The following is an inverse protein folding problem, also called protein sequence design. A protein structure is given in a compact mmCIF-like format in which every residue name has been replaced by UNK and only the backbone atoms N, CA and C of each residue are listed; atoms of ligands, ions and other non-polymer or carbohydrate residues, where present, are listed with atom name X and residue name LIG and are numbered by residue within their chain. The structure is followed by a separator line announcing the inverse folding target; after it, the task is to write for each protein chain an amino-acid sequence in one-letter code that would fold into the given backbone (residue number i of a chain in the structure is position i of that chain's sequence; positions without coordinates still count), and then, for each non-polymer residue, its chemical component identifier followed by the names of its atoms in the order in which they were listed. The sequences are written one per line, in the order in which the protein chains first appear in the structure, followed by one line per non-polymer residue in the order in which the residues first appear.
data_IF_501722292926
#
_entry.id   IF_501722292926
#
_cell.length_a   1.000
_cell.length_b   1.000
_cell.length_c   1.000
_cell.angle_alpha   90.00
_cell.angle_beta   90.00
_cell.angle_gamma   90.00
#
_symmetry.space_group_name_H-M   'P 1'
#
loop_
_entity.id
_entity.type
_entity.pdbx_description
1 polymer ?
#
# COMPACT_ATOMS: atom_id res chain seq x y z
N UNK A 1 6.74 -15.53 -29.09
CA UNK A 1 6.60 -15.30 -27.63
C UNK A 1 5.10 -15.34 -27.02
N UNK A 2 4.56 -16.52 -26.07
CA UNK A 2 3.11 -16.53 -26.11
C UNK A 2 2.77 -15.50 -24.97
N UNK A 3 1.28 -14.92 -25.01
CA UNK A 3 1.22 -13.96 -24.25
C UNK A 3 0.62 -14.33 -22.90
N UNK A 4 1.17 -13.87 -21.94
CA UNK A 4 0.59 -14.25 -20.21
C UNK A 4 -0.71 -14.01 -19.95
N UNK A 5 -1.46 -15.20 -20.11
CA UNK A 5 -2.93 -14.79 -19.41
C UNK A 5 -3.02 -14.38 -17.70
N UNK A 6 -3.32 -13.41 -17.92
CA UNK A 6 -3.78 -12.80 -15.89
C UNK A 6 -5.29 -12.95 -15.52
N UNK A 7 -5.25 -13.55 -13.77
CA UNK A 7 -6.30 -13.36 -13.21
C UNK A 7 -5.74 -12.46 -11.90
N UNK A 8 -6.59 -11.05 -11.65
CA UNK A 8 -6.51 -10.09 -10.71
C UNK A 8 -6.97 -10.52 -9.44
N UNK A 9 -7.18 -10.82 -8.74
CA UNK A 9 -7.41 -10.96 -7.55
C UNK A 9 -7.21 -9.61 -6.48
N UNK A 10 -8.66 -9.27 -5.61
CA UNK A 10 -8.48 -8.08 -5.15
C UNK A 10 -8.31 -7.26 -6.20
N UNK A 11 -8.67 -6.80 -7.57
CA UNK A 11 -8.44 -5.98 -8.04
C UNK A 11 -8.47 -4.66 -8.12
N UNK A 12 -9.56 -4.24 -7.30
CA UNK A 12 -9.43 -2.63 -6.69
C UNK A 12 -9.95 -2.05 -7.83
N UNK A 13 -9.17 -0.48 -8.13
CA UNK A 13 -9.20 -0.33 -9.17
C UNK A 13 -8.13 -0.47 -10.17
N UNK A 14 -7.58 -1.38 -10.44
CA UNK A 14 -6.80 -2.46 -11.73
C UNK A 14 -5.19 -1.70 -10.88
N UNK A 15 -4.99 -1.91 -9.86
CA UNK A 15 -2.96 -1.16 -9.59
C UNK A 15 -2.43 -2.38 -10.62
N UNK A 16 -2.83 -3.36 -9.88
CA UNK A 16 -1.56 -4.52 -10.53
C UNK A 16 -1.93 -4.78 -12.12
N UNK A 17 -2.75 -4.54 -12.66
CA UNK A 17 -3.44 -4.34 -13.91
C UNK A 17 -2.77 -3.34 -14.58
N UNK A 18 -2.19 -2.21 -13.86
CA UNK A 18 -2.03 -1.47 -14.62
C UNK A 18 -0.54 -1.28 -14.61
N UNK A 19 0.32 -1.60 -13.26
CA UNK A 19 1.47 -2.06 -13.31
C UNK A 19 1.96 -3.11 -14.12
N UNK A 20 1.24 -3.88 -14.66
CA UNK A 20 1.06 -5.65 -15.74
C UNK A 20 1.33 -4.36 -17.29
N UNK A 21 0.67 -3.51 -17.73
CA UNK A 21 0.76 -2.87 -18.57
C UNK A 21 1.71 -2.42 -18.66
N UNK A 22 2.32 -1.54 -17.88
CA UNK A 22 3.07 -0.80 -17.91
C UNK A 22 4.37 -1.70 -17.70
N UNK A 23 4.84 -2.64 -17.77
CA UNK A 23 5.89 -3.75 -17.80
C UNK A 23 6.07 -3.79 -19.30
N UNK A 24 7.24 -5.06 -19.06
CA UNK A 24 8.72 -5.49 -20.36
C UNK A 24 6.83 -6.48 -20.71
N UNK A 25 6.39 -7.13 -19.72
CA UNK A 25 5.90 -8.56 -19.88
C UNK A 25 4.65 -8.53 -21.15
N UNK A 26 4.36 -9.38 -22.48
CA UNK A 26 3.91 -9.55 -22.92
C UNK A 26 2.68 -10.06 -22.42
N UNK A 27 1.75 -9.96 -21.56
CA UNK A 27 0.91 -9.78 -20.74
C UNK A 27 -0.83 -9.22 -20.57
N UNK A 28 -1.62 -10.10 -20.53
CA UNK A 28 -2.95 -9.60 -20.52
C UNK A 28 -4.04 -10.10 -19.30
N UNK A 29 -4.21 -8.78 -19.17
CA UNK A 29 -5.56 -9.67 -17.38
C UNK A 29 -7.11 -10.18 -18.04
N UNK A 30 -6.88 -11.27 -18.33
CA UNK A 30 -8.44 -11.84 -18.90
C UNK A 30 -9.44 -11.76 -17.71
N UNK A 31 -9.39 -11.45 -16.27
CA UNK A 31 -10.39 -11.80 -15.86
C UNK A 31 -10.03 -10.94 -14.37
N UNK A 32 -10.67 -10.01 -13.74
CA UNK A 32 -10.53 -9.37 -12.30
C UNK A 32 -11.41 -9.64 -11.56
N UNK A 33 -11.52 -9.78 -10.21
CA UNK A 33 -12.35 -9.93 -9.20
C UNK A 33 -12.24 -9.04 -7.89
N UNK A 34 -13.02 -8.81 -7.42
CA UNK A 34 -13.50 -7.15 -6.49
C UNK A 34 -14.78 -7.70 -5.82
N UNK A 35 -14.84 -7.19 -4.33
CA UNK A 35 -16.36 -7.27 -3.79
C UNK A 35 -16.97 -5.89 -3.92
N UNK A 36 -16.31 -4.87 -4.02
CA UNK A 36 -16.63 -3.76 -4.06
C UNK A 36 -17.32 -3.32 -5.43
N UNK A 37 -18.51 -3.21 -5.43
CA UNK A 37 -18.94 -2.49 -6.79
C UNK A 37 -18.43 -1.10 -7.22
N UNK A 38 -17.78 -0.28 -6.41
CA UNK A 38 -17.45 1.14 -6.43
C UNK A 38 -16.09 0.93 -6.93
N UNK A 39 -15.36 -0.26 -6.57
CA UNK A 39 -13.91 -0.36 -7.24
C UNK A 39 -14.30 -0.62 -8.58
N UNK A 40 -15.15 -1.77 -8.77
CA UNK A 40 -15.35 -2.69 -10.09
C UNK A 40 -15.69 -1.96 -11.17
N UNK A 41 -16.42 -0.60 -10.78
CA UNK A 41 -17.53 0.58 -11.68
C UNK A 41 -16.15 1.56 -11.91
N UNK A 42 -15.11 1.54 -11.29
CA UNK A 42 -13.40 2.31 -11.73
C UNK A 42 -13.00 1.32 -12.45
N UNK A 43 -12.89 0.46 -12.21
CA UNK A 43 -12.09 -0.65 -13.08
C UNK A 43 -12.68 -0.81 -14.50
N UNK A 44 -13.71 -0.36 -14.78
CA UNK A 44 -14.67 -1.24 -15.83
C UNK A 44 -14.75 0.36 -17.07
N UNK A 45 -14.44 1.43 -16.19
CA UNK A 45 -14.41 2.63 -17.28
C UNK A 45 -13.01 2.85 -18.00
N UNK A 46 -11.59 2.61 -17.07
CA UNK A 46 -10.33 2.16 -17.59
C UNK A 46 -10.00 1.00 -18.08
N UNK A 47 -10.50 -0.06 -17.99
CA UNK A 47 -10.16 -1.67 -18.48
C UNK A 47 -10.86 -2.38 -19.34
N UNK A 48 -12.52 -1.75 -19.45
CA UNK A 48 -13.18 -2.37 -20.10
C UNK A 48 -14.56 -2.95 -19.09
N UNK A 49 -15.70 -3.07 -19.79
CA UNK A 49 -17.00 -4.26 -19.29
C UNK A 49 -17.01 -5.00 -18.99
N UNK A 50 -15.79 -6.00 -19.59
CA UNK A 50 -16.00 -7.45 -19.00
C UNK A 50 -14.75 -8.25 -18.86
N UNK A 51 -14.08 -6.99 -17.92
CA UNK A 51 -12.70 -7.94 -17.20
C UNK A 51 -13.11 -7.75 -15.95
N UNK A 52 -13.83 -7.14 -15.06
CA UNK A 52 -13.50 -7.52 -13.86
C UNK A 52 -15.22 -8.20 -13.12
N UNK A 53 -15.06 -8.79 -12.51
CA UNK A 53 -16.22 -9.77 -11.82
C UNK A 53 -16.37 -9.65 -10.60
N UNK A 54 -17.54 -8.51 -10.19
CA UNK A 54 -17.73 -7.96 -8.65
C UNK A 54 -18.35 -9.71 -8.07
N UNK A 55 -17.62 -10.42 -7.13
CA UNK A 55 -17.84 -11.47 -6.39
C UNK A 55 -16.90 -11.55 -4.80
N UNK A 56 -17.41 -12.07 -4.40
CA UNK A 56 -16.77 -12.86 -3.01
C UNK A 56 -15.89 -13.68 -3.39
N UNK A 57 -14.53 -12.95 -3.19
CA UNK A 57 -13.48 -14.12 -3.37
C UNK A 57 -13.89 -15.25 -3.13
N UNK A 58 -14.19 -15.60 -1.30
CA UNK A 58 -14.33 -16.69 -0.89
C UNK A 58 -15.17 -17.80 -1.61
N UNK A 59 -15.92 -16.93 -2.53
CA UNK A 59 -17.35 -17.76 -3.47
C UNK A 59 -16.50 -18.56 -4.68
N UNK A 60 -15.44 -17.99 -4.80
CA UNK A 60 -15.00 -18.81 -6.58
C UNK A 60 -14.47 -20.08 -6.29
N UNK A 61 -14.57 -20.84 -6.77
CA UNK A 61 -14.45 -22.49 -6.99
C UNK A 61 -13.31 -22.82 -7.96
N UNK A 62 -12.40 -23.31 -7.70
CA UNK A 62 -11.33 -24.34 -8.27
C UNK A 62 -11.44 -24.79 -9.71
N UNK A 63 -12.73 -25.37 -10.23
CA UNK A 63 -13.16 -25.15 -11.90
C UNK A 63 -13.69 -24.40 -12.60
N UNK A 64 -13.67 -23.02 -11.92
CA UNK A 64 -14.14 -21.85 -12.79
C UNK A 64 -12.72 -21.24 -12.62
N UNK A 65 -12.03 -21.48 -11.53
CA UNK A 65 -10.76 -20.60 -11.76
C UNK A 65 -9.70 -21.39 -12.74
N UNK A 66 -9.99 -22.68 -12.90
CA UNK A 66 -9.16 -23.44 -13.63
C UNK A 66 -9.58 -23.02 -15.60
N UNK A 67 -10.94 -23.31 -15.97
CA UNK A 67 -11.29 -23.04 -16.84
C UNK A 67 -11.15 -21.72 -17.85
N UNK A 68 -10.33 -20.53 -16.90
CA UNK A 68 -9.75 -19.65 -17.35
C UNK A 68 -8.26 -19.94 -18.00
N UNK A 69 -7.58 -20.91 -17.47
CA UNK A 69 -6.29 -21.11 -18.56
C UNK A 69 -5.09 -20.14 -17.70
N UNK A 70 -5.11 -19.56 -17.03
CA UNK A 70 -4.20 -18.59 -16.51
C UNK A 70 -2.83 -18.70 -16.21
N UNK A 71 -1.61 -18.21 -17.06
CA UNK A 71 -0.29 -18.48 -16.11
C UNK A 71 -0.11 -17.75 -14.80
N UNK A 72 -0.59 -16.33 -14.66
CA UNK A 72 -0.18 -15.44 -13.69
C UNK A 72 -1.35 -14.97 -12.69
N UNK A 73 -1.92 -15.57 -11.71
CA UNK A 73 -2.53 -14.85 -10.83
C UNK A 73 -1.83 -13.22 -9.89
N UNK A 74 -1.99 -12.50 -10.39
CA UNK A 74 -2.02 -11.28 -9.55
C UNK A 74 -3.14 -10.67 -8.28
N UNK A 75 -2.26 -10.50 -7.34
CA UNK A 75 -3.19 -10.53 -5.55
C UNK A 75 -2.87 -9.00 -4.86
N UNK A 76 -3.76 -8.42 -4.48
CA UNK A 76 -3.04 -7.41 -3.76
C UNK A 76 -4.09 -7.75 -1.98
N UNK A 77 -4.03 -8.66 -1.27
CA UNK A 77 -5.40 -8.61 -0.34
C UNK A 77 -4.89 -7.91 0.54
N UNK A 78 -6.16 -7.82 1.25
CA UNK A 78 -6.24 -6.70 2.29
C UNK A 78 -5.46 -7.19 3.46
N UNK A 79 -4.67 -5.98 4.06
CA UNK A 79 -4.02 -6.76 5.44
C UNK A 79 -4.60 -7.10 6.68
N UNK A 80 -5.95 -7.10 6.77
CA UNK A 80 -6.68 -7.48 7.93
C UNK A 80 -8.14 -8.41 7.51
N UNK A 81 -8.47 -9.29 8.58
CA UNK A 81 -7.65 -10.31 9.10
C UNK A 81 -8.53 -11.46 8.17
N UNK A 82 -7.22 -12.12 7.65
CA UNK A 82 -6.92 -13.46 6.43
C UNK A 82 -7.69 -13.69 5.37
N UNK A 83 -6.73 -13.75 4.26
CA UNK A 83 -7.27 -13.83 3.06
C UNK A 83 -7.01 -15.60 2.89
N UNK A 84 -8.23 -16.27 3.03
CA UNK A 84 -8.37 -17.33 2.91
C UNK A 84 -8.77 -18.14 1.58
N UNK A 85 -7.71 -18.31 1.19
CA UNK A 85 -7.26 -19.28 -0.58
C UNK A 85 -6.93 -20.79 -0.46
N UNK A 86 -7.23 -20.62 0.69
CA UNK A 86 -6.54 -22.26 1.24
C UNK A 86 -7.44 -23.66 0.83
N UNK A 87 -8.80 -23.32 0.45
CA UNK A 87 -9.43 -24.62 0.05
C UNK A 87 -9.79 -24.89 -1.09
N UNK A 88 -9.91 -23.78 -2.12
CA UNK A 88 -8.89 -23.53 -3.76
C UNK A 88 -7.54 -24.01 -4.01
N UNK A 89 -6.74 -24.03 -3.66
CA UNK A 89 -5.25 -24.15 -3.62
C UNK A 89 -4.71 -25.50 -3.98
N UNK A 90 -5.80 -26.51 -3.19
CA UNK A 90 -5.75 -27.98 -3.02
C UNK A 90 -6.30 -28.69 -4.21
N UNK A 91 -7.96 -27.73 -4.62
CA UNK A 91 -8.50 -28.41 -5.85
C UNK A 91 -7.88 -28.03 -7.17
N UNK A 92 -7.54 -26.97 -7.04
CA UNK A 92 -6.52 -26.19 -8.29
C UNK A 92 -4.97 -27.77 -8.76
N UNK A 93 -4.29 -27.73 -7.76
CA UNK A 93 -3.54 -28.83 -7.69
C UNK A 93 -3.93 -30.19 -8.34
N UNK A 94 -5.03 -30.57 -7.67
CA UNK A 94 -5.56 -31.63 -8.11
C UNK A 94 -6.00 -31.92 -9.11
N UNK A 95 -6.29 -30.58 -10.07
CA UNK A 95 -6.73 -30.69 -11.36
C UNK A 95 -5.70 -30.31 -12.38
N UNK A 96 -4.54 -30.13 -12.19
CA UNK A 96 -3.71 -29.90 -12.72
C UNK A 96 -3.96 -28.22 -13.40
N UNK A 97 -4.44 -27.09 -12.53
CA UNK A 97 -4.82 -26.08 -13.28
C UNK A 97 -4.44 -25.12 -12.19
N UNK A 98 -3.37 -24.79 -11.46
CA UNK A 98 -2.85 -24.32 -10.75
C UNK A 98 -1.95 -22.86 -12.17
N UNK A 99 -1.96 -22.07 -11.75
CA UNK A 99 -0.98 -21.13 -12.31
C UNK A 99 0.27 -21.22 -12.14
N UNK A 100 0.90 -20.82 -13.48
CA UNK A 100 2.84 -21.12 -13.45
C UNK A 100 3.39 -20.14 -12.44
N UNK A 101 2.80 -19.28 -12.13
CA UNK A 101 3.05 -17.91 -11.30
C UNK A 101 2.10 -17.36 -11.00
N UNK A 102 2.44 -16.84 -9.27
CA UNK A 102 1.33 -16.03 -8.28
C UNK A 102 2.32 -14.98 -8.11
N UNK A 103 2.18 -13.66 -8.05
CA UNK A 103 2.61 -12.61 -7.41
C UNK A 103 1.30 -11.80 -6.26
N UNK A 104 2.24 -11.78 -5.12
CA UNK A 104 1.54 -10.97 -3.91
C UNK A 104 2.02 -9.97 -3.55
N UNK A 105 1.22 -9.06 -3.35
CA UNK A 105 1.53 -7.94 -2.44
C UNK A 105 1.45 -7.85 -1.19
N UNK A 106 2.74 -7.17 -0.19
CA UNK A 106 2.60 -7.77 1.15
C UNK A 106 3.25 -6.29 1.58
N UNK A 107 3.35 -6.15 2.70
CA UNK A 107 3.82 -4.55 3.42
C UNK A 107 5.28 -4.86 4.30
N UNK A 108 5.88 -6.19 4.21
CA UNK A 108 6.51 -6.69 5.19
C UNK A 108 8.41 -6.48 4.38
N UNK A 109 8.84 -5.62 4.81
CA UNK A 109 10.49 -6.32 3.95
C UNK A 109 11.11 -5.37 3.72
N UNK A 110 10.35 -4.10 2.98
CA UNK A 110 10.38 -3.27 1.94
C UNK A 110 11.82 -2.36 2.24
N UNK A 111 12.11 -2.49 3.24
CA UNK A 111 13.73 -1.30 4.03
C UNK A 111 14.62 -1.68 3.49
N UNK A 112 14.63 -3.29 3.26
CA UNK A 112 15.86 -3.93 3.04
C UNK A 112 16.10 -4.36 1.33
N UNK A 113 14.93 -4.13 0.69
CA UNK A 113 14.55 -4.55 -0.53
C UNK A 113 15.22 -3.43 -1.44
N UNK A 114 16.10 -4.32 -3.03
CA UNK A 114 16.85 -3.27 -3.82
C UNK A 114 15.77 -2.18 -4.67
N UNK A 115 14.55 -2.59 -4.46
CA UNK A 115 13.50 -1.40 -4.63
C UNK A 115 14.19 -0.42 -4.22
N UNK A 116 14.01 -0.40 -2.95
CA UNK A 116 14.36 1.07 -1.85
C UNK A 116 15.53 1.56 -2.42
N UNK A 117 16.54 0.59 -2.93
CA UNK A 117 17.81 1.17 -3.12
C UNK A 117 17.77 1.58 -4.48
N UNK A 118 16.86 1.42 -5.45
CA UNK A 118 16.10 1.82 -6.76
C UNK A 118 16.22 3.39 -6.92
N UNK A 119 15.11 3.31 -5.90
CA UNK A 119 14.43 4.68 -5.61
C UNK A 119 15.48 5.45 -4.96
N UNK A 120 16.15 5.35 -3.88
CA UNK A 120 16.98 6.13 -3.69
C UNK A 120 18.06 6.36 -5.09
N UNK A 121 18.73 5.70 -5.46
CA UNK A 121 19.67 6.00 -6.82
C UNK A 121 18.80 6.93 -7.89
N UNK A 122 17.36 6.72 -8.21
CA UNK A 122 16.69 7.52 -9.43
C UNK A 122 16.54 8.70 -8.91
N UNK A 123 16.68 9.33 -7.19
CA UNK A 123 16.10 10.54 -6.68
C UNK A 123 15.25 10.58 -6.77
N UNK A 124 14.43 11.35 -4.93
CA UNK A 124 13.11 11.55 -5.10
C UNK A 124 12.68 12.56 -5.23
N UNK A 125 11.20 12.35 -6.58
CA UNK A 125 10.77 13.39 -6.74
C UNK A 125 10.62 14.75 -5.65
N UNK A 126 10.08 15.67 -5.86
CA UNK A 126 9.64 16.36 -4.74
C UNK A 126 7.88 16.25 -5.62
N UNK A 127 7.15 17.03 -4.30
CA UNK A 127 5.93 16.44 -4.09
C UNK A 127 5.31 17.28 -5.22
N UNK A 128 5.84 18.72 -5.15
CA UNK A 128 5.32 19.57 -6.41
C UNK A 128 4.82 19.38 -7.87
N UNK A 129 6.14 18.46 -7.99
CA UNK A 129 5.99 17.55 -9.15
C UNK A 129 4.72 16.84 -9.40
N UNK A 130 3.93 16.50 -8.46
CA UNK A 130 2.77 15.71 -8.41
C UNK A 130 1.36 16.78 -8.24
N UNK A 131 1.76 17.80 -7.91
CA UNK A 131 -0.01 18.78 -7.44
C UNK A 131 -0.64 18.92 -9.27
N UNK A 132 -1.58 19.48 -8.74
CA UNK A 132 -2.75 20.04 -10.11
C UNK A 132 -1.95 21.32 -10.46
N UNK A 133 -1.84 21.89 -11.63
CA UNK A 133 -1.38 23.20 -11.77
C UNK A 133 -2.25 24.05 -11.52
N UNK A 134 -3.66 24.02 -11.74
CA UNK A 134 -4.89 25.13 -11.90
C UNK A 134 -5.51 25.27 -9.85
N UNK A 135 -6.23 26.08 -9.83
CA UNK A 135 -6.31 26.74 -8.35
C UNK A 135 -7.75 25.91 -7.97
N UNK A 136 -8.46 25.66 -9.82
CA UNK A 136 -10.22 25.64 -9.43
C UNK A 136 -10.71 24.09 -8.56
N UNK A 137 -9.60 23.19 -8.98
CA UNK A 137 -10.28 21.99 -8.03
C UNK A 137 -9.68 21.75 -6.23
N UNK A 138 -8.67 22.67 -6.07
CA UNK A 138 -8.28 23.08 -4.80
C UNK A 138 -9.15 23.92 -3.99
N UNK A 139 -9.70 24.22 -4.02
CA UNK A 139 -10.93 24.83 -2.92
C UNK A 139 -12.18 23.74 -2.52
N UNK A 140 -12.39 22.38 -3.54
CA UNK A 140 -12.85 21.74 -2.64
C UNK A 140 -12.33 20.45 -1.64
N UNK A 141 -10.80 21.06 -1.73
CA UNK A 141 -9.74 20.19 -0.97
C UNK A 141 -9.29 20.91 0.05
N UNK A 142 -10.19 22.28 0.76
CA UNK A 142 -9.36 22.66 1.80
C UNK A 142 -10.25 22.37 2.99
N UNK A 143 -8.90 22.02 4.04
CA UNK A 143 -9.82 21.48 5.15
C UNK A 143 -10.77 22.44 6.22
N UNK A 144 -11.51 21.58 6.31
CA UNK A 144 -12.81 22.70 7.42
C UNK A 144 -11.73 22.98 8.76
N UNK A 145 -12.66 24.24 8.96
CA UNK A 145 -12.51 24.74 10.26
C UNK A 145 -12.46 24.11 11.36
N UNK A 146 -13.70 23.40 11.65
CA UNK A 146 -14.03 22.72 12.58
C UNK A 146 -12.91 21.17 12.74
N UNK A 147 -12.28 21.02 11.68
CA UNK A 147 -11.55 19.61 11.95
C UNK A 147 -9.92 20.13 11.90
N UNK A 148 -9.82 21.80 11.30
CA UNK A 148 -8.22 22.61 12.07
C UNK A 148 -8.15 22.97 13.59
N UNK A 149 -10.05 23.23 14.08
CA UNK A 149 -9.52 23.28 15.39
C UNK A 149 -9.55 22.28 16.14
N UNK A 150 -10.31 21.30 16.30
CA UNK A 150 -10.25 19.82 16.76
C UNK A 150 -9.02 19.19 16.73
N UNK A 151 -8.60 19.32 14.99
CA UNK A 151 -7.78 18.06 14.87
C UNK A 151 -6.28 18.69 14.01
N UNK A 152 -6.06 19.76 14.02
CA UNK A 152 -5.15 20.92 12.89
C UNK A 152 -3.69 20.07 13.54
N UNK A 153 -3.30 19.75 14.51
CA UNK A 153 -2.22 19.40 15.27
C UNK A 153 -1.69 17.98 15.18
N UNK A 154 -2.65 17.21 14.69
CA UNK A 154 -2.35 15.64 14.46
C UNK A 154 -2.37 15.28 12.98
N UNK A 155 -2.31 16.11 11.94
CA UNK A 155 -1.46 16.50 10.83
C UNK A 155 -0.43 16.11 10.83
N UNK A 156 0.30 15.02 10.09
CA UNK A 156 1.80 15.35 8.83
C UNK A 156 1.28 16.35 8.11
N UNK A 157 2.25 17.64 8.06
CA UNK A 157 1.81 18.63 6.93
C UNK A 157 3.17 18.57 6.48
N UNK A 158 2.93 18.46 5.08
CA UNK A 158 4.11 18.63 4.16
C UNK A 158 4.10 19.87 3.32
N UNK A 159 4.75 20.23 2.69
CA UNK A 159 5.28 21.27 1.28
C UNK A 159 5.35 21.12 0.29
N UNK A 160 5.20 21.86 -0.68
CA UNK A 160 5.52 20.88 -2.42
C UNK A 160 6.80 20.45 -2.36
N UNK A 161 7.57 21.31 -1.63
CA UNK A 161 9.38 21.27 -1.41
C UNK A 161 9.62 19.47 -1.08
N UNK A 162 8.72 19.07 -0.36
CA UNK A 162 9.22 18.07 0.58
C UNK A 162 9.27 16.99 -0.80
N UNK A 163 10.15 15.57 -0.28
CA UNK A 163 10.41 14.66 -0.62
C UNK A 163 9.77 13.39 -0.13
N UNK A 164 8.59 13.57 0.70
CA UNK A 164 8.21 12.41 1.39
C UNK A 164 6.77 13.32 1.76
N UNK A 165 6.41 11.86 2.05
CA UNK A 165 4.94 11.81 2.85
C UNK A 165 4.61 10.60 3.66
N UNK A 166 3.70 10.77 4.30
CA UNK A 166 3.00 9.36 5.21
C UNK A 166 1.89 8.49 3.76
N UNK A 167 1.99 6.86 4.22
CA UNK A 167 0.87 6.26 3.32
C UNK A 167 -0.27 7.04 3.37
N UNK A 168 -0.80 7.04 2.56
CA UNK A 168 -1.90 7.31 2.11
C UNK A 168 -3.37 6.05 2.59
N UNK A 169 -3.84 6.24 3.49
CA UNK A 169 -5.02 5.14 3.40
C UNK A 169 -6.52 5.46 3.10
N UNK A 170 -7.16 4.15 3.08
CA UNK A 170 -8.70 4.59 3.33
C UNK A 170 -9.32 5.47 4.20
N UNK A 171 -8.99 6.07 4.90
CA UNK A 171 -9.27 6.93 5.77
C UNK A 171 -8.95 8.50 5.95
N UNK A 172 -8.38 8.01 4.71
CA UNK A 172 -7.95 9.61 4.34
C UNK A 172 -8.75 10.99 3.88
N UNK A 173 -8.74 11.98 4.47
CA UNK A 173 -9.49 13.21 4.64
C UNK A 173 -11.11 13.05 5.38
N UNK A 174 -10.90 11.74 6.70
CA UNK A 174 -12.13 11.40 7.13
C UNK A 174 -11.21 11.18 8.60
N UNK A 175 -9.92 11.02 8.88
CA UNK A 175 -9.03 10.60 9.95
C UNK A 175 -8.51 11.51 10.21
N UNK A 176 -7.87 12.26 11.01
CA UNK A 176 -6.81 13.01 10.91
C UNK A 176 -5.75 12.49 10.91
N UNK A 177 -5.10 11.31 12.03
CA UNK A 177 -3.84 10.62 12.47
C UNK A 177 -4.18 9.80 11.22
N UNK A 178 -2.82 9.25 10.71
CA UNK A 178 -2.58 7.88 10.23
C UNK A 178 -3.37 7.59 8.92
N UNK A 179 -3.73 8.43 8.68
CA UNK A 179 -4.57 8.27 7.42
C UNK A 179 -4.07 9.20 5.88
N UNK A 180 -2.81 9.79 5.98
CA UNK A 180 -1.81 10.13 4.87
C UNK A 180 -1.79 11.87 5.16
N UNK A 181 -0.26 12.40 4.30
CA UNK A 181 -0.22 14.01 5.09
C UNK A 181 -1.41 14.95 4.23
N UNK A 182 -1.36 15.87 5.17
CA UNK A 182 -1.85 17.30 3.96
C UNK A 182 -0.67 18.61 3.73
N UNK A 183 -1.25 19.21 2.45
CA UNK A 183 -0.23 20.26 2.06
C UNK A 183 -0.26 22.13 2.57
N UNK A 184 0.28 22.40 3.09
CA UNK A 184 0.59 23.95 3.11
C UNK A 184 1.32 24.15 1.85
N UNK A 185 0.72 24.99 1.03
CA UNK A 185 0.78 25.24 -0.26
C UNK A 185 2.04 26.97 0.39
N UNK A 186 1.85 27.35 1.11
CA UNK A 186 2.44 28.76 1.41
C UNK A 186 3.94 28.69 1.84
N UNK A 187 4.92 27.78 1.20
CA UNK A 187 6.30 27.78 1.56
C UNK A 187 7.51 28.94 2.72
N UNK A 188 6.47 30.08 2.42
CA UNK A 188 7.29 30.64 3.56
C UNK A 188 6.75 30.95 4.76
N UNK A 189 5.93 30.60 5.46
CA UNK A 189 5.51 30.33 6.51
C UNK A 189 6.04 29.03 7.80
N UNK A 190 6.71 29.40 8.37
CA UNK A 190 7.16 28.36 9.04
C UNK A 190 5.37 27.63 9.60
N UNK A 191 5.55 26.28 9.33
CA UNK A 191 4.18 25.90 10.19
C UNK A 191 4.29 25.92 11.65
N UNK A 192 4.97 25.34 12.53
CA UNK A 192 5.74 25.51 13.49
C UNK A 192 4.72 26.87 14.28
N UNK A 193 5.33 27.85 14.37
CA UNK A 193 5.21 29.36 14.85
C UNK A 193 3.63 29.84 14.64
N UNK A 194 3.16 29.28 13.62
CA UNK A 194 1.59 29.67 13.04
C UNK A 194 0.42 29.29 14.29
N UNK A 195 1.01 27.51 14.47
CA UNK A 195 0.40 26.46 15.15
C UNK A 195 0.22 27.03 16.25
N UNK A 196 1.62 27.53 17.02
CA UNK A 196 1.84 28.36 17.95
C UNK A 196 0.94 29.73 18.49
N UNK A 197 0.83 30.34 17.52
CA UNK A 197 0.21 31.45 17.62
C UNK A 197 -1.69 31.24 17.57
N UNK A 198 -2.20 30.19 16.71
CA UNK A 198 -3.19 29.59 16.43
C UNK A 198 -3.23 29.13 17.89
N UNK A 199 -2.76 28.71 18.83
CA UNK A 199 -2.88 27.62 20.14
C UNK A 199 -3.12 28.49 21.25
N UNK A 200 -1.91 29.78 21.18
CA UNK A 200 -2.31 30.75 22.00
C UNK A 200 -3.84 31.45 22.28
N UNK A 201 -4.54 32.04 20.82
CA UNK A 201 -4.94 32.85 20.56
C UNK A 201 -6.65 31.53 21.07
N UNK A 202 -6.48 30.45 20.92
CA UNK A 202 -7.61 29.56 20.87
C UNK A 202 -7.34 29.14 22.57
N UNK A 203 -6.39 29.00 23.09
CA UNK A 203 -6.59 29.52 24.33
C UNK A 203 -6.84 29.89 25.37
N UNK A 204 -6.75 31.40 24.90
CA UNK A 204 -7.47 33.05 25.25
C UNK A 204 -8.91 33.23 24.86
N UNK A 205 -9.71 32.23 24.27
CA UNK A 205 -11.19 31.77 24.30
C UNK A 205 -11.12 32.55 22.75
N UNK A 206 -10.35 32.92 22.03
CA UNK A 206 -10.77 33.67 20.75
C UNK A 206 -11.19 32.48 19.22
N UNK A 207 -12.62 33.10 19.35
CA UNK A 207 -13.61 32.29 18.43
C UNK A 207 -13.22 32.68 17.23
N UNK A 208 -12.38 32.99 16.43
CA UNK A 208 -11.73 33.47 15.01
C UNK A 208 -10.20 33.10 15.15
N UNK A 209 -10.06 32.57 16.10
CA UNK A 209 -8.31 32.38 16.26
C UNK A 209 -7.82 30.96 15.07
N UNK A 210 -8.92 30.29 14.61
CA UNK A 210 -8.70 29.30 13.05
C UNK A 210 -8.03 30.38 12.23
N UNK A 211 -8.59 31.22 11.86
CA UNK A 211 -8.01 32.33 10.82
C UNK A 211 -6.39 32.72 10.71
N UNK A 212 -6.06 32.57 11.91
CA UNK A 212 -4.31 32.11 11.70
C UNK A 212 -3.62 31.22 10.90
N UNK A 213 -4.87 30.40 10.74
CA UNK A 213 -4.14 29.19 9.83
C UNK A 213 -4.46 29.60 8.35
N UNK A 214 -5.15 30.36 7.97
CA UNK A 214 -5.55 30.65 6.76
C UNK A 214 -4.24 30.95 6.01
N UNK A 215 -3.27 31.96 6.06
CA UNK A 215 -1.90 32.32 5.45
C UNK A 215 -1.39 30.56 4.81
N UNK A 216 -1.57 29.74 5.40
CA UNK A 216 -0.73 28.75 5.17
C UNK A 216 -1.37 27.82 3.86
N UNK A 217 -2.78 28.05 3.73
CA UNK A 217 -3.36 27.63 3.02
C UNK A 217 -3.09 26.05 2.67
N UNK A 218 -4.18 25.76 3.68
CA UNK A 218 -3.87 24.07 4.22
C UNK A 218 -4.94 23.30 3.40
N UNK A 219 -4.86 22.25 2.80
CA UNK A 219 -5.35 21.26 1.60
C UNK A 219 -5.11 19.74 1.83
N UNK A 220 -6.26 19.06 1.74
CA UNK A 220 -5.98 17.60 1.21
C UNK A 220 -5.01 17.44 -0.06
N UNK A 221 -4.35 16.56 -0.17
CA UNK A 221 -4.03 16.30 -1.89
C UNK A 221 -5.20 16.08 -2.30
N UNK A 222 -5.77 16.24 -3.63
CA UNK A 222 -6.71 15.66 -4.64
C UNK A 222 -6.81 14.35 -5.06
N UNK A 223 -7.49 13.67 -5.38
CA UNK A 223 -7.69 12.61 -6.28
C UNK A 223 -6.69 12.15 -7.03
N UNK A 224 -6.89 13.26 -7.99
CA UNK A 224 -6.06 13.53 -9.16
C UNK A 224 -4.20 13.25 -8.96
N UNK A 225 -3.79 14.29 -7.84
CA UNK A 225 -2.82 14.14 -6.93
C UNK A 225 -2.22 13.04 -6.66
N UNK A 226 -3.27 12.54 -5.89
CA UNK A 226 -3.16 11.06 -5.63
C UNK A 226 -2.61 9.60 -6.18
N UNK A 227 -3.32 9.85 -7.69
CA UNK A 227 -3.23 9.09 -8.32
C UNK A 227 -1.93 9.22 -9.11
N UNK A 228 -1.48 10.26 -8.99
CA UNK A 228 -0.08 10.87 -9.99
C UNK A 228 0.91 10.05 -8.27
N UNK A 229 0.87 10.03 -7.62
CA UNK A 229 1.74 10.00 -6.61
C UNK A 229 1.42 8.00 -6.53
N UNK A 230 0.45 8.14 -6.67
CA UNK A 230 0.63 6.18 -7.08
C UNK A 230 1.18 5.69 -8.33
N UNK A 231 1.17 6.54 -9.25
CA UNK A 231 1.75 6.22 -10.92
C UNK A 231 0.54 5.93 -11.47
N UNK A 232 -0.18 5.93 -11.52
CA UNK A 232 -1.56 6.09 -12.41
C UNK A 232 -1.21 6.96 -13.24
N UNK A 233 -2.09 6.55 -15.02
CA UNK A 233 -2.33 7.50 -15.45
C UNK A 233 -2.94 8.94 -15.45
N UNK A 234 -2.19 9.89 -15.43
CA UNK A 234 -2.90 11.38 -14.86
C UNK A 234 -2.12 12.25 -15.87
N UNK A 235 -3.03 12.88 -16.71
CA UNK A 235 -2.88 13.97 -17.56
C UNK A 235 -1.54 14.06 -17.75
N UNK A 236 -0.41 13.68 -18.32
CA UNK A 236 0.81 13.96 -18.29
C UNK A 236 1.01 14.83 -19.92
N UNK A 237 1.64 15.52 -19.93
CA UNK A 237 1.72 16.61 -21.34
C UNK A 237 1.66 15.60 -22.42
N UNK A 238 2.31 14.69 -22.36
CA UNK A 238 2.87 13.58 -23.91
C UNK A 238 1.95 13.00 -24.30
N UNK A 239 1.08 11.90 -23.63
CA UNK A 239 -0.05 11.00 -24.32
C UNK A 239 -1.15 11.33 -23.48
N UNK A 240 -2.22 11.87 -24.40
CA UNK A 240 -3.71 12.66 -24.34
C UNK A 240 -4.81 11.53 -23.95
N UNK A 241 -4.21 9.64 -24.94
CA UNK A 241 -5.24 8.76 -24.59
C UNK A 241 -4.92 7.68 -23.18
N UNK A 242 -4.10 8.01 -22.57
CA UNK A 242 -4.45 7.21 -21.46
C UNK A 242 -4.28 8.04 -20.41
N UNK A 243 -5.27 8.31 -19.90
CA UNK A 243 -6.09 9.13 -18.47
C UNK A 243 -6.82 8.50 -17.67
N UNK A 244 -6.35 8.31 -16.31
CA UNK A 244 -7.39 7.93 -15.55
C UNK A 244 -8.32 8.28 -15.32
N UNK A 245 -9.56 7.38 -15.72
CA UNK A 245 -11.20 7.88 -15.85
C UNK A 245 -11.81 7.30 -14.36
N UNK A 246 -12.63 8.73 -14.00
CA UNK A 246 -13.30 8.41 -12.45
C UNK A 246 -14.77 8.82 -13.12
N UNK A 247 -15.59 7.61 -12.73
CA UNK A 247 -16.99 7.60 -13.38
C UNK A 247 -17.75 8.40 -12.31
N UNK A 248 -18.88 9.61 -13.32
CA UNK A 248 -19.49 10.52 -12.57
C UNK A 248 -20.15 10.27 -11.09
N UNK A 249 -20.56 9.14 -10.89
CA UNK A 249 -21.23 8.01 -9.38
C UNK A 249 -20.34 8.99 -8.47
N UNK A 250 -19.38 8.66 -9.09
CA UNK A 250 -18.48 8.17 -7.50
C UNK A 250 -17.88 9.61 -7.16
N UNK A 251 -18.11 9.74 -5.84
CA UNK A 251 -18.22 10.72 -5.16
C UNK A 251 -16.38 10.91 -4.85
N UNK A 252 -15.84 12.20 -4.33
CA UNK A 252 -14.87 12.37 -3.82
C UNK A 252 -14.59 11.10 -2.68
N UNK A 253 -15.10 11.45 -1.91
CA UNK A 253 -15.32 10.55 -0.18
C UNK A 253 -14.63 9.26 -0.69
N UNK A 254 -15.69 8.40 -2.33
CA UNK A 254 -15.67 7.14 -2.63
C UNK A 254 -13.79 6.94 -3.29
N UNK A 255 -13.20 8.12 -3.94
CA UNK A 255 -12.25 8.30 -4.32
C UNK A 255 -11.07 7.97 -3.73
N UNK A 256 -10.69 8.84 -2.91
CA UNK A 256 -9.79 8.81 -1.23
C UNK A 256 -10.07 6.77 -1.32
N UNK A 257 -10.62 6.35 -0.98
CA UNK A 257 -11.23 5.31 -0.35
C UNK A 257 -10.48 4.25 -0.87
N UNK A 258 -10.96 4.42 -2.64
CA UNK A 258 -10.59 3.56 -3.45
C UNK A 258 -9.05 3.62 -3.41
N UNK A 259 -8.46 4.96 -3.51
CA UNK A 259 -6.60 5.09 -3.86
C UNK A 259 -5.98 4.46 -2.38
N UNK A 260 -6.57 5.20 -1.70
CA UNK A 260 -5.86 4.49 0.14
C UNK A 260 -6.16 3.32 -0.16
N UNK A 261 -6.65 2.22 -0.63
CA UNK A 261 -7.20 0.71 -0.87
C UNK A 261 -5.27 0.27 -2.27
N UNK A 262 -5.36 1.37 -2.90
CA UNK A 262 -4.64 0.85 -4.03
C UNK A 262 -2.93 0.79 -3.80
N UNK A 263 -2.68 -0.02 -4.76
CA UNK A 263 -0.98 -0.34 -5.43
C UNK A 263 -0.38 0.87 -5.67
N UNK A 264 0.83 1.26 -5.33
CA UNK A 264 1.73 1.79 -6.33
C UNK A 264 1.80 1.10 -7.61
N UNK A 265 1.52 1.93 -9.03
CA UNK A 265 1.72 1.00 -10.02
C UNK A 265 3.26 1.77 -11.20
N UNK A 266 3.97 1.84 -9.98
CA UNK A 266 5.26 2.27 -10.73
C UNK A 266 6.23 1.12 -11.11
N UNK A 267 6.99 0.86 -12.37
CA UNK A 267 7.54 -0.31 -12.78
C UNK A 267 8.84 -0.10 -12.76
N UNK A 268 9.84 -1.13 -12.36
CA UNK A 268 11.17 -0.96 -12.21
C UNK A 268 11.47 -1.29 -13.48
N UNK A 269 12.34 -0.21 -13.85
CA UNK A 269 12.95 -0.59 -15.56
C UNK A 269 14.23 -1.43 -15.15
N UNK A 270 13.91 -2.35 -15.72
CA UNK A 270 15.51 -3.37 -15.81
C UNK A 270 16.50 -2.90 -16.73
N UNK A 271 17.50 -3.22 -16.84
CA UNK A 271 18.71 -2.69 -17.48
C UNK A 271 18.42 -3.96 -19.00
N UNK A 272 18.33 -3.45 -19.39
CA UNK A 272 18.39 -4.26 -21.33
C UNK A 272 19.27 -5.31 -20.82
N UNK A 273 19.08 -6.40 -20.67
CA UNK A 273 20.05 -7.81 -20.97
C UNK A 273 19.52 -8.35 -22.06
N UNK A 274 20.25 -8.70 -23.22
CA UNK A 274 19.96 -8.70 -24.70
C UNK A 274 19.57 -10.60 -24.61
N UNK A 275 19.51 -11.00 -23.83
CA UNK A 275 19.03 -12.88 -23.97
C UNK A 275 17.31 -12.83 -24.50
N UNK A 276 16.60 -12.95 -25.61
CA UNK A 276 15.60 -13.21 -25.72
C UNK A 276 15.20 -14.25 -25.51
N UNK A 277 14.79 -14.86 -24.23
CA UNK A 277 14.21 -16.49 -24.20
C UNK A 277 13.32 -16.41 -23.11
N UNK A 278 11.92 -16.35 -23.10
CA UNK A 278 11.22 -16.04 -22.26
C UNK A 278 11.35 -15.12 -21.01
N UNK A 279 10.22 -14.91 -20.10
CA UNK A 279 10.96 -13.57 -19.44
C UNK A 279 11.06 -14.43 -18.10
N UNK A 280 12.94 -14.29 -17.86
CA UNK A 280 12.87 -15.23 -16.83
C UNK A 280 12.03 -15.03 -15.21
N UNK A 281 12.04 -15.98 -14.81
CA UNK A 281 11.45 -15.81 -12.98
C UNK A 281 11.74 -14.86 -12.01
N UNK A 282 12.90 -14.34 -12.59
CA UNK A 282 13.55 -12.47 -11.64
C UNK A 282 12.90 -11.70 -12.81
N UNK A 283 12.67 -11.53 -14.17
CA UNK A 283 12.62 -9.98 -14.90
C UNK A 283 10.53 -9.87 -14.55
N UNK A 284 9.78 -10.85 -14.52
CA UNK A 284 8.07 -10.63 -14.19
C UNK A 284 8.16 -10.19 -12.77
N UNK A 285 8.79 -10.73 -12.18
CA UNK A 285 8.73 -10.00 -10.52
C UNK A 285 9.72 -8.86 -10.38
N UNK A 286 10.68 -8.26 -11.37
CA UNK A 286 11.21 -7.11 -10.97
C UNK A 286 10.66 -6.01 -11.38
N UNK A 287 10.20 -6.43 -12.91
CA UNK A 287 9.02 -5.41 -13.73
C UNK A 287 7.98 -5.13 -12.95
N UNK A 288 7.24 -5.76 -11.72
CA UNK A 288 5.97 -5.30 -11.53
C UNK A 288 6.25 -4.63 -10.16
N UNK A 289 7.82 -4.28 -9.82
CA UNK A 289 7.77 -4.00 -8.21
C UNK A 289 7.96 -2.68 -8.26
N UNK A 290 7.17 -1.75 -7.30
CA UNK A 290 7.44 -0.57 -6.95
C UNK A 290 6.00 -0.13 -5.72
N UNK A 291 6.81 -0.30 -4.46
CA UNK A 291 5.95 0.44 -3.09
C UNK A 291 5.59 -0.17 -2.40
N UNK A 292 5.08 -1.81 -2.98
CA UNK A 292 4.90 -2.61 -1.82
C UNK A 292 5.57 -4.17 -2.56
N UNK A 293 6.44 -4.85 -1.30
CA UNK A 293 6.96 -5.66 -1.11
C UNK A 293 5.90 -7.37 -1.93
N UNK A 294 6.45 -7.26 -3.60
CA UNK A 294 5.58 -8.46 -4.06
C UNK A 294 6.44 -9.43 -3.52
N UNK A 295 5.69 -10.53 -3.22
CA UNK A 295 6.09 -11.94 -2.61
C UNK A 295 6.00 -13.19 -4.08
N UNK A 296 6.84 -12.89 -5.17
CA UNK A 296 6.99 -13.87 -6.31
C UNK A 296 7.27 -15.46 -5.48
N UNK A 297 5.91 -16.19 -5.83
CA UNK A 297 5.68 -17.18 -5.42
C UNK A 297 5.75 -18.27 -7.08
N UNK A 298 7.24 -19.12 -7.32
CA UNK A 298 6.90 -20.10 -8.43
C UNK A 298 6.42 -21.39 -7.57
N UNK A 299 4.74 -21.70 -8.62
CA UNK A 299 3.88 -22.97 -8.13
C UNK A 299 4.95 -24.17 -8.29
N UNK A 300 5.55 -24.68 -7.50
CA UNK A 300 6.43 -26.10 -7.51
C UNK A 300 5.66 -26.30 -6.21
N UNK A 301 4.46 -27.38 -6.46
CA UNK A 301 4.16 -28.00 -5.60
C UNK A 301 4.54 -29.71 -5.68
N UNK A 302 5.13 -29.98 -4.54
CA UNK A 302 5.40 -31.10 -4.08
C UNK A 302 3.83 -32.22 -3.28
N UNK A 303 3.89 -33.35 -4.03
CA UNK A 303 2.10 -33.95 -4.15
C UNK A 303 1.84 -34.04 -2.41
N UNK A 304 1.88 -33.61 -1.71
CA UNK A 304 1.81 -33.59 -0.09
C UNK A 304 1.99 -32.41 0.64
N UNK A 305 1.19 -30.92 -0.02
CA UNK A 305 1.26 -30.05 1.43
C UNK A 305 0.09 -28.58 0.37
N UNK A 306 -0.08 -28.33 1.67
CA UNK A 306 -1.05 -27.07 1.18
C UNK A 306 -0.47 -25.82 0.67
N UNK A 307 -0.86 -25.31 -0.07
CA UNK A 307 -0.49 -23.80 -0.07
C UNK A 307 -0.58 -22.86 1.06
N UNK A 308 0.30 -22.71 1.62
CA UNK A 308 0.12 -21.65 3.08
C UNK A 308 0.29 -20.06 2.43
N UNK A 309 -0.48 -19.80 1.84
CA UNK A 309 -0.24 -18.09 1.82
C UNK A 309 -0.24 -17.53 3.61
N UNK A 310 0.93 -17.92 3.68
CA UNK A 310 1.36 -17.09 5.11
C UNK A 310 0.88 -15.97 4.97
N UNK A 311 -0.33 -15.12 5.40
CA UNK A 311 0.16 -13.56 6.24
C UNK A 311 0.58 -13.85 7.54
N UNK A 312 1.15 -12.87 7.48
CA UNK A 312 2.15 -12.73 8.51
C UNK A 312 3.72 -14.00 8.26
N UNK A 313 4.79 -13.00 7.92
CA UNK A 313 5.91 -13.80 8.71
C UNK A 313 6.26 -13.44 10.36
N UNK A 314 6.04 -14.58 11.04
CA UNK A 314 6.29 -14.54 12.22
C UNK A 314 7.49 -15.28 12.35
N UNK A 315 8.90 -14.91 12.77
CA UNK A 315 9.83 -15.05 12.92
C UNK A 315 10.37 -16.34 13.33
N UNK A 316 10.03 -17.40 12.93
CA UNK A 316 9.99 -18.61 13.46
C UNK A 316 10.30 -20.03 12.89
N UNK A 317 9.76 -20.00 11.37
CA UNK A 317 9.79 -21.60 10.80
C UNK A 317 10.40 -21.35 9.50
N UNK A 318 11.62 -21.10 9.76
CA UNK A 318 12.11 -21.72 8.33
C UNK A 318 13.47 -22.76 8.78
N UNK A 319 13.12 -24.40 9.04
CA UNK A 319 14.04 -25.44 9.55
C UNK A 319 14.23 -25.73 7.70
N UNK A 320 15.36 -26.61 7.50
CA UNK A 320 15.24 -26.92 6.08
C UNK A 320 15.45 -26.53 4.61
N UNK A 321 15.90 -25.57 4.10
CA UNK A 321 17.09 -25.87 3.40
C UNK A 321 18.32 -24.70 3.13
N UNK A 322 19.74 -25.49 2.98
CA UNK A 322 20.88 -24.28 3.57
C UNK A 322 20.67 -23.07 2.77
N UNK A 323 20.90 -21.78 3.22
CA UNK A 323 21.57 -20.45 2.45
C UNK A 323 22.20 -19.95 3.91
N UNK A 324 23.31 -19.54 3.35
CA UNK A 324 24.60 -19.05 4.41
C UNK A 324 23.43 -17.66 5.41
N UNK A 325 23.89 -17.89 6.56
CA UNK A 325 23.09 -16.56 7.52
C UNK A 325 24.63 -16.14 8.43
N UNK A 326 25.58 -15.15 7.87
CA UNK A 326 27.19 -15.77 8.31
C UNK A 326 26.77 -14.42 9.76
N UNK A 327 26.15 -14.66 11.08
CA UNK A 327 25.30 -13.40 11.89
C UNK A 327 26.74 -13.79 13.28
N UNK A 328 27.56 -12.38 12.46
CA UNK A 328 28.07 -12.12 13.92
C UNK A 328 28.65 -10.43 13.97
N UNK A 329 27.42 -10.30 14.98
CA UNK A 329 27.98 -9.49 15.69
C UNK A 329 27.78 -7.90 16.00
N UNK A 330 27.15 -7.66 16.69
CA UNK A 330 27.11 -6.77 18.30
C UNK A 330 26.59 -7.23 19.01
N UNK A 331 26.70 -7.73 20.27
CA UNK A 331 26.36 -7.66 21.59
C UNK A 331 26.24 -7.03 22.33
N UNK A 332 24.47 -7.82 22.67
CA UNK A 332 23.23 -7.32 23.82
C UNK A 332 23.79 -8.07 25.12
N UNK A 333 24.47 -7.30 25.80
CA UNK A 333 24.68 -7.89 27.02
C UNK A 333 23.56 -8.49 28.17
N UNK A 334 23.69 -9.71 28.52
CA UNK A 334 22.48 -10.31 29.15
C UNK A 334 22.15 -9.21 30.40
N UNK A 335 20.97 -9.26 30.81
CA UNK A 335 19.93 -8.60 31.85
C UNK A 335 20.56 -8.87 32.90
N UNK A 336 20.94 -8.27 33.99
CA UNK A 336 21.88 -8.35 35.59
C UNK A 336 20.59 -9.11 36.14
N UNK A 337 20.92 -9.90 36.29
CA UNK A 337 19.79 -10.55 37.47
C UNK A 337 19.76 -9.87 39.01
N UNK A 338 18.70 -9.24 39.33
CA UNK A 338 18.44 -9.13 40.65
C UNK A 338 18.47 -10.29 41.50
N UNK A 339 19.06 -10.13 42.46
CA UNK A 339 19.16 -11.43 42.99
C UNK A 339 18.61 -11.15 44.26
N UNK A 340 18.04 -12.35 44.77
CA UNK A 340 17.31 -12.69 45.85
C UNK A 340 18.60 -12.90 47.34
N UNK A 341 18.49 -11.49 47.37
CA UNK A 341 19.00 -10.91 49.47
C UNK A 341 18.08 -11.23 50.29
N UNK A 342 17.63 -12.38 50.75
CA UNK A 342 17.23 -12.42 51.72
C UNK A 342 17.98 -11.64 52.99
N UNK A 343 17.36 -11.03 53.59
CA UNK A 343 17.80 -9.93 54.73
C UNK A 343 16.91 -10.75 55.68
N UNK A 344 17.13 -11.56 56.59
CA UNK A 344 16.18 -11.87 57.61
C UNK A 344 16.44 -10.49 58.86
N UNK A 345 15.34 -10.43 59.52
CA UNK A 345 15.51 -9.82 60.64
C UNK A 345 14.23 -9.59 61.37
N UNK A 346 13.98 -10.64 62.41
CA UNK A 346 13.03 -10.72 63.52
C UNK A 346 11.57 -10.44 63.01
N UNK A 347 10.71 -11.54 63.92
CA UNK A 347 8.97 -11.56 64.19
C UNK A 347 8.97 -10.63 65.55
N UNK A 348 8.62 -9.73 65.92
CA UNK A 348 8.19 -9.49 67.28
C UNK A 348 6.76 -10.25 67.51
N UNK A 349 6.60 -10.92 68.37
CA UNK A 349 5.71 -11.74 68.92
C UNK A 349 4.68 -11.07 69.77
N UNK A 350 3.88 -11.91 69.34
CA UNK A 350 2.52 -12.36 70.22
C UNK A 350 2.60 -10.98 71.22
N UNK A 351 0.96 -10.16 71.34
CA UNK A 351 0.27 -10.15 72.77
C UNK A 351 -0.64 -11.13 72.46
N UNK A 352 -0.71 -12.14 73.36
CA UNK A 352 -1.84 -12.95 73.90
C UNK A 352 -2.84 -13.38 73.03
N UNK A 353 -2.96 -14.89 73.42
CA UNK A 353 -3.64 -15.78 73.88
C UNK A 353 -4.54 -14.88 74.39
N UNK A 354 -6.09 -14.97 74.84
CA UNK A 354 -5.89 -16.67 75.29
C UNK A 354 -6.13 -17.49 74.54
#
# INVERSE_FOLDING_TARGET
MTVVHTLEFYSGIGGLHRALLQSDVDGTVIRGFDWDQSACRVYEANYGSNIVQKVDISMLFAPELASFHADLWLLSPSCQPYTVLNPLAKELVSMNAQPKYMLVENVAGFETSSTRRRLLTRGIREIRQFLDPDDTQLQHCAIPDQVLKKWGRLFDIVLPSARRSCCFTRGYAKMAERSGSVLQLNEELDTTTTFNQFMEAQNCGDEDAVRILDPLRLRYFSPTELLRLFCFPSRSRDDADDVFCWPDEISMKTRYRLIGNSVNCTVGSGENHSDRDIPNKHDLARTLLVCSQLTFISTSFYPKSSLVLYSTISSHFIAHHDIFCENRGFMLRPPIAISRHKRLFHPNPLISTR
#
